data_IF_622948672931
#
_entry.id   IF_622948672931
#
_cell.length_a   1.000
_cell.length_b   1.000
_cell.length_c   1.000
_cell.angle_alpha   90.00
_cell.angle_beta   90.00
_cell.angle_gamma   90.00
#
_symmetry.space_group_name_H-M   'P 1'
#
loop_
_entity.id
_entity.type
_entity.pdbx_description
1 polymer ?
#
# COMPACT_ATOMS: atom_id res chain seq x y z
N UNK A 1 -59.54 46.15 -33.34
CA UNK A 1 -59.50 45.63 -31.81
C UNK A 1 -57.77 44.87 -31.53
N UNK A 2 -57.61 43.88 -32.61
CA UNK A 2 -56.22 42.80 -32.97
C UNK A 2 -54.71 43.67 -32.41
N UNK A 3 -54.57 44.93 -33.04
CA UNK A 3 -53.10 45.72 -32.85
C UNK A 3 -53.07 46.00 -31.42
N UNK A 4 -53.49 46.03 -30.56
CA UNK A 4 -53.90 46.08 -29.51
C UNK A 4 -52.65 45.09 -28.30
N UNK A 5 -53.46 44.03 -28.04
CA UNK A 5 -52.81 42.67 -27.85
C UNK A 5 -51.40 42.57 -28.03
N UNK A 6 -51.23 42.53 -29.25
CA UNK A 6 -49.97 42.10 -29.49
C UNK A 6 -49.08 43.25 -28.91
N UNK A 7 -48.72 44.62 -28.88
CA UNK A 7 -48.65 45.66 -28.27
C UNK A 7 -48.53 45.52 -26.98
N UNK A 8 -49.65 44.91 -26.06
CA UNK A 8 -49.48 44.83 -24.52
C UNK A 8 -48.87 43.70 -24.76
N UNK A 9 -48.52 42.44 -25.18
CA UNK A 9 -47.62 41.41 -25.21
C UNK A 9 -46.20 41.60 -25.17
N UNK A 10 -45.88 42.30 -26.40
CA UNK A 10 -44.46 43.19 -26.28
C UNK A 10 -44.10 43.79 -24.99
N UNK A 11 -44.77 44.75 -24.75
CA UNK A 11 -44.49 45.64 -23.72
C UNK A 11 -44.39 44.78 -22.27
N UNK A 12 -45.18 43.59 -21.97
CA UNK A 12 -44.87 42.64 -21.24
C UNK A 12 -43.74 41.89 -21.24
N UNK A 13 -43.33 41.72 -22.51
CA UNK A 13 -41.98 40.87 -22.90
C UNK A 13 -40.97 41.42 -22.31
N UNK A 14 -41.25 43.31 -22.40
CA UNK A 14 -39.34 44.17 -22.48
C UNK A 14 -39.77 44.43 -20.85
N UNK A 15 -41.01 44.04 -20.11
CA UNK A 15 -41.19 44.22 -18.82
C UNK A 15 -40.58 42.92 -17.82
N UNK A 16 -40.78 41.77 -18.80
CA UNK A 16 -40.35 40.43 -17.71
C UNK A 16 -38.82 40.78 -18.16
N UNK A 17 -38.12 40.92 -19.22
CA UNK A 17 -37.07 41.40 -19.32
C UNK A 17 -36.33 42.63 -18.41
N UNK A 18 -36.76 43.10 -18.59
CA UNK A 18 -35.96 44.40 -17.79
C UNK A 18 -36.34 44.22 -16.10
N UNK A 19 -37.25 43.33 -15.74
CA UNK A 19 -37.56 42.68 -14.77
C UNK A 19 -36.30 41.37 -13.81
N UNK A 20 -35.82 40.60 -15.46
CA UNK A 20 -35.04 39.76 -15.04
C UNK A 20 -33.49 40.84 -15.30
N UNK A 21 -33.22 41.59 -16.11
CA UNK A 21 -32.36 42.52 -16.16
C UNK A 21 -31.93 43.32 -14.36
N UNK A 22 -33.32 43.61 -14.06
CA UNK A 22 -33.17 44.28 -12.45
C UNK A 22 -33.31 43.47 -11.66
N UNK A 23 -33.56 42.62 -11.34
CA UNK A 23 -33.42 41.38 -10.83
C UNK A 23 -31.69 40.85 -11.02
N UNK A 24 -31.14 41.49 -9.43
CA UNK A 24 -29.33 40.94 -9.95
C UNK A 24 -29.09 39.29 -10.06
N UNK A 25 -28.73 39.13 -11.32
CA UNK A 25 -28.42 37.54 -11.29
C UNK A 25 -28.27 37.11 -10.18
N UNK A 26 -29.11 35.38 -9.80
CA UNK A 26 -28.75 35.34 -8.51
C UNK A 26 -27.39 35.20 -8.00
N UNK A 27 -26.84 35.54 -7.07
CA UNK A 27 -25.57 36.35 -6.32
C UNK A 27 -25.06 34.69 -6.65
N UNK A 28 -23.81 34.27 -7.44
CA UNK A 28 -22.78 33.32 -7.24
C UNK A 28 -23.42 32.86 -5.33
N UNK A 29 -23.59 31.07 -5.52
CA UNK A 29 -23.70 30.44 -4.78
C UNK A 29 -22.70 31.18 -4.00
N UNK A 30 -22.42 31.65 -2.85
CA UNK A 30 -21.45 32.60 -1.77
C UNK A 30 -20.30 31.31 -1.60
N UNK A 31 -19.14 31.92 -2.11
CA UNK A 31 -18.38 31.19 -1.98
C UNK A 31 -17.88 30.04 -0.41
N UNK A 32 -18.33 28.80 -0.55
CA UNK A 32 -18.06 27.84 -0.13
C UNK A 32 -17.42 28.40 1.48
N UNK A 33 -17.61 28.59 2.58
CA UNK A 33 -16.82 28.50 3.61
C UNK A 33 -15.73 27.80 3.89
N UNK A 34 -14.53 28.45 3.79
CA UNK A 34 -13.19 27.85 3.58
C UNK A 34 -13.53 26.43 4.80
N UNK A 35 -13.00 25.36 4.47
CA UNK A 35 -13.43 24.28 4.95
C UNK A 35 -12.06 24.34 5.35
N UNK A 36 -11.95 24.37 6.92
CA UNK A 36 -10.67 23.76 7.36
C UNK A 36 -10.00 22.76 6.24
N UNK A 37 -8.19 23.15 6.62
CA UNK A 37 -7.73 21.78 6.08
C UNK A 37 -7.82 20.20 6.85
N UNK A 38 -8.48 20.27 7.93
CA UNK A 38 -9.08 18.97 8.47
C UNK A 38 -10.19 18.44 7.93
N UNK A 39 -11.34 19.17 7.39
CA UNK A 39 -12.53 18.80 7.14
C UNK A 39 -12.65 18.75 5.39
N UNK A 40 -11.27 19.30 4.74
CA UNK A 40 -11.07 19.18 3.53
C UNK A 40 -10.20 17.83 3.65
N UNK A 41 -9.39 17.46 4.43
CA UNK A 41 -8.91 15.84 4.37
C UNK A 41 -10.03 15.26 4.98
N UNK A 42 -11.12 14.97 5.70
CA UNK A 42 -11.99 14.07 5.95
C UNK A 42 -12.69 14.00 4.71
N UNK A 43 -12.80 15.23 3.82
CA UNK A 43 -13.72 15.06 2.95
C UNK A 43 -12.83 14.26 1.83
N UNK A 44 -12.04 14.88 1.87
CA UNK A 44 -10.66 13.59 1.09
C UNK A 44 -11.06 11.84 1.00
N UNK A 45 -10.98 11.64 2.39
CA UNK A 45 -10.69 10.46 2.96
C UNK A 45 -12.23 9.94 2.96
N UNK A 46 -12.74 10.64 2.67
CA UNK A 46 -14.49 9.88 2.48
C UNK A 46 -14.68 9.92 0.99
N UNK A 47 -14.27 10.55 0.03
CA UNK A 47 -14.58 10.82 -1.21
C UNK A 47 -13.84 9.67 -1.40
N UNK A 48 -12.88 9.66 -1.07
CA UNK A 48 -11.89 8.09 -2.14
C UNK A 48 -11.94 7.00 -1.32
N UNK A 49 -12.54 6.69 -0.34
CA UNK A 49 -13.05 5.57 0.52
C UNK A 49 -11.89 5.00 1.34
N UNK A 50 -10.64 5.42 1.11
CA UNK A 50 -9.32 5.22 1.71
C UNK A 50 -9.28 4.61 2.89
N UNK A 51 -10.43 4.84 3.81
CA UNK A 51 -10.50 4.55 5.34
C UNK A 51 -10.68 3.02 5.08
N UNK A 52 -11.10 2.15 4.56
CA UNK A 52 -11.37 1.01 4.18
C UNK A 52 -9.75 0.51 3.85
N UNK A 53 -9.55 0.59 2.54
CA UNK A 53 -8.25 0.38 1.99
C UNK A 53 -7.32 0.51 3.43
N UNK A 54 -6.77 1.19 4.27
CA UNK A 54 -6.02 1.83 5.27
C UNK A 54 -6.44 0.83 6.51
N UNK A 55 -7.84 0.19 7.00
CA UNK A 55 -8.16 -0.82 7.71
C UNK A 55 -7.71 -2.34 7.32
N UNK A 56 -8.12 -2.91 5.79
CA UNK A 56 -7.76 -3.75 5.24
C UNK A 56 -6.59 -3.88 5.56
N UNK A 57 -5.29 -3.06 4.72
CA UNK A 57 -3.79 -3.24 4.86
C UNK A 57 -3.32 -3.44 6.15
N UNK A 58 -3.82 -2.44 7.18
CA UNK A 58 -3.18 -2.45 8.61
C UNK A 58 -3.68 -4.23 8.97
N UNK A 59 -4.94 -4.74 9.21
CA UNK A 59 -5.01 -5.92 9.35
C UNK A 59 -4.50 -6.75 8.56
N UNK A 60 -4.37 -6.56 7.25
CA UNK A 60 -3.31 -7.64 6.59
C UNK A 60 -2.01 -7.86 7.01
N UNK A 61 -1.56 -6.83 7.42
CA UNK A 61 -0.58 -6.29 8.39
C UNK A 61 0.13 -7.45 9.63
N UNK A 62 -0.29 -7.09 10.36
CA UNK A 62 -0.72 -7.82 11.52
C UNK A 62 -1.29 -9.43 11.64
N UNK A 63 -2.18 -9.81 10.75
CA UNK A 63 -2.38 -11.26 10.47
C UNK A 63 -0.73 -11.88 9.91
N UNK A 64 -0.38 -11.22 8.66
CA UNK A 64 0.69 -11.93 8.42
C UNK A 64 2.04 -11.51 9.51
N UNK A 65 2.27 -10.96 10.43
CA UNK A 65 3.14 -10.91 11.73
C UNK A 65 2.68 -12.14 12.24
N UNK A 66 1.48 -12.25 12.52
CA UNK A 66 1.19 -13.67 13.40
C UNK A 66 1.08 -15.28 12.66
N UNK A 67 0.93 -14.74 11.57
CA UNK A 67 1.38 -16.32 10.51
C UNK A 67 2.83 -16.16 10.60
N UNK A 68 3.30 -15.24 10.27
CA UNK A 68 5.01 -15.41 9.98
C UNK A 68 5.45 -16.25 11.70
N UNK A 69 4.97 -15.43 12.84
CA UNK A 69 5.66 -15.80 14.01
C UNK A 69 4.87 -17.19 14.52
N UNK A 70 4.09 -18.03 14.03
CA UNK A 70 3.49 -18.97 14.33
C UNK A 70 4.47 -20.35 12.90
N UNK A 71 5.13 -19.61 11.92
CA UNK A 71 6.11 -20.44 11.24
C UNK A 71 6.85 -20.23 11.57
N UNK A 72 7.81 -18.84 11.90
CA UNK A 72 9.49 -18.96 12.47
C UNK A 72 9.30 -18.99 13.53
N UNK A 73 8.33 -19.43 14.67
CA UNK A 73 8.78 -19.43 16.35
C UNK A 73 8.38 -20.80 16.81
N UNK A 74 7.13 -21.19 16.13
CA UNK A 74 7.02 -22.69 16.58
C UNK A 74 7.06 -23.68 15.49
N UNK A 75 6.91 -23.65 14.10
CA UNK A 75 7.13 -24.73 13.56
C UNK A 75 8.50 -24.84 12.92
N UNK A 76 9.21 -24.17 12.69
CA UNK A 76 10.94 -23.73 12.34
C UNK A 76 11.40 -24.45 13.24
N UNK A 77 11.60 -24.44 14.57
CA UNK A 77 12.07 -25.23 15.72
C UNK A 77 11.31 -26.38 15.75
N UNK A 78 10.23 -27.05 15.58
CA UNK A 78 9.51 -28.34 15.52
C UNK A 78 10.00 -29.02 14.40
N UNK A 79 10.46 -28.36 13.54
CA UNK A 79 10.93 -29.14 11.97
C UNK A 79 12.64 -29.14 12.27
N UNK A 80 12.87 -28.15 12.91
CA UNK A 80 14.06 -28.30 13.22
C UNK A 80 15.08 -29.63 14.09
N UNK A 81 14.14 -29.66 14.66
CA UNK A 81 14.26 -30.98 16.00
C UNK A 81 14.03 -32.34 15.19
N UNK A 82 13.19 -32.38 14.53
CA UNK A 82 12.55 -33.65 13.01
C UNK A 82 13.87 -34.03 12.29
N UNK A 83 14.22 -32.74 11.54
CA UNK A 83 15.14 -32.34 10.77
C UNK A 83 16.97 -32.16 11.27
N UNK A 84 17.37 -33.30 12.06
CA UNK A 84 19.03 -32.30 12.74
C UNK A 84 19.68 -31.67 11.07
N UNK A 85 19.89 -30.35 11.36
CA UNK A 85 21.14 -29.65 9.99
C UNK A 85 20.57 -28.88 9.15
N UNK A 86 19.14 -28.81 9.53
CA UNK A 86 18.40 -27.79 9.14
C UNK A 86 19.01 -26.03 9.30
N UNK A 87 19.26 -25.76 10.73
CA UNK A 87 19.42 -24.84 10.74
C UNK A 87 20.93 -24.41 10.23
N UNK A 88 21.49 -25.18 10.11
CA UNK A 88 23.18 -25.17 9.52
C UNK A 88 23.42 -24.75 8.60
N UNK A 89 22.19 -25.04 7.85
CA UNK A 89 21.81 -24.28 5.74
C UNK A 89 22.53 -23.04 6.26
N UNK A 90 22.12 -21.65 7.11
CA UNK A 90 22.64 -20.44 7.14
C UNK A 90 24.08 -20.37 6.78
N UNK A 91 24.86 -21.47 7.61
CA UNK A 91 26.17 -21.54 7.82
C UNK A 91 27.09 -21.13 5.96
N UNK A 92 26.12 -21.37 5.59
CA UNK A 92 26.77 -22.11 3.73
C UNK A 92 26.98 -20.16 3.05
N UNK A 93 28.28 -20.16 3.61
CA UNK A 93 28.84 -18.88 3.15
C UNK A 93 29.58 -18.82 1.98
N UNK A 94 29.90 -18.10 0.89
CA UNK A 94 30.74 -18.24 -0.11
C UNK A 94 31.53 -17.01 0.14
N UNK A 95 32.57 -17.20 0.90
CA UNK A 95 33.52 -15.85 1.25
C UNK A 95 34.36 -15.66 -0.27
N UNK A 96 34.01 -14.49 -0.09
CA UNK A 96 35.17 -13.83 -1.47
C UNK A 96 36.37 -13.45 -1.09
N UNK A 97 37.60 -13.57 -1.06
CA UNK A 97 38.83 -13.37 -0.21
C UNK A 97 38.72 -12.04 -0.82
N UNK A 98 39.11 -10.84 0.42
CA UNK A 98 39.35 -9.24 0.08
C UNK A 98 39.97 -9.22 -0.94
N UNK A 99 40.64 -7.76 -1.55
CA UNK A 99 41.26 -7.27 -2.42
C UNK A 99 42.72 -7.54 -1.56
N UNK A 100 43.91 -8.25 -2.48
CA UNK A 100 45.33 -8.41 -1.63
C UNK A 100 46.18 -7.67 -1.86
N UNK A 101 45.75 -6.17 -2.30
CA UNK A 101 46.76 -5.09 -2.31
C UNK A 101 45.61 -3.85 -2.35
N UNK A 102 46.24 -2.47 -1.73
CA UNK A 102 45.81 -1.36 -1.48
C UNK A 102 46.37 -0.47 -2.52
N UNK A 103 45.64 0.58 -3.10
CA UNK A 103 46.48 1.56 -3.86
C UNK A 103 46.93 2.45 -3.22
N UNK A 104 48.05 3.43 -3.45
CA UNK A 104 48.53 4.36 -2.96
C UNK A 104 47.62 5.15 -1.91
N UNK A 105 46.70 5.19 -2.19
CA UNK A 105 45.42 6.46 -1.27
C UNK A 105 44.79 5.51 -0.13
N UNK A 106 44.96 4.29 0.23
CA UNK A 106 44.71 2.93 0.56
C UNK A 106 43.26 2.88 0.74
N UNK A 107 42.96 2.94 -0.90
CA UNK A 107 41.62 2.03 -1.40
C UNK A 107 42.19 0.81 -1.61
N UNK A 108 41.19 -0.32 -1.41
CA UNK A 108 41.08 -1.62 -2.00
C UNK A 108 41.94 -1.72 -3.49
N UNK A 109 42.48 -2.50 -3.90
CA UNK A 109 42.86 -2.68 -5.48
C UNK A 109 41.87 -4.38 -5.73
N UNK A 110 40.56 -3.42 -6.42
CA UNK A 110 38.85 -4.48 -6.61
C UNK A 110 39.37 -4.95 -8.03
N UNK A 111 40.98 -4.61 -8.60
CA UNK A 111 40.92 -4.86 -9.66
C UNK A 111 39.48 -5.54 -11.04
N UNK A 112 38.41 -4.38 -10.76
CA UNK A 112 37.51 -4.04 -11.74
C UNK A 112 36.38 -5.29 -10.80
N UNK A 113 36.54 -5.99 -9.85
CA UNK A 113 35.38 -7.01 -9.34
C UNK A 113 34.90 -5.77 -7.59
N UNK A 114 34.12 -5.82 -7.91
CA UNK A 114 33.17 -4.80 -6.99
C UNK A 114 32.95 -6.15 -5.52
N UNK A 115 32.52 -7.11 -6.06
CA UNK A 115 31.98 -8.10 -5.13
C UNK A 115 32.89 -8.90 -4.17
N UNK A 116 34.58 -8.67 -4.26
CA UNK A 116 35.62 -9.08 -3.56
C UNK A 116 35.29 -8.64 -2.35
N UNK A 117 35.61 -9.38 -1.38
CA UNK A 117 35.40 -8.85 0.34
C UNK A 117 33.89 -9.22 0.38
N UNK A 118 33.07 -9.22 -0.67
CA UNK A 118 31.41 -9.57 -0.27
C UNK A 118 31.67 -10.86 0.38
N UNK A 119 30.77 -11.19 1.66
CA UNK A 119 29.69 -12.56 1.98
C UNK A 119 28.59 -12.79 1.16
N UNK A 120 28.77 -13.82 0.49
CA UNK A 120 27.37 -14.27 -0.17
C UNK A 120 26.97 -15.48 0.55
N UNK A 121 25.44 -14.95 1.56
CA UNK A 121 25.06 -15.81 2.45
C UNK A 121 24.15 -16.47 1.68
N UNK A 122 24.39 -17.53 0.40
CA UNK A 122 23.49 -18.41 -0.17
C UNK A 122 23.18 -19.34 0.95
N UNK A 123 22.96 -19.81 2.33
CA UNK A 123 22.60 -20.69 3.17
C UNK A 123 21.71 -19.90 3.74
N UNK A 124 21.61 -18.19 3.95
CA UNK A 124 19.68 -17.42 4.27
C UNK A 124 19.29 -17.18 3.25
N UNK A 125 19.57 -17.48 1.61
CA UNK A 125 18.85 -17.71 1.07
C UNK A 125 18.36 -18.80 0.65
N UNK A 126 18.44 -20.13 0.60
CA UNK A 126 18.10 -20.93 0.97
C UNK A 126 16.86 -21.15 2.19
N UNK A 127 17.33 -20.88 3.45
CA UNK A 127 16.60 -21.01 4.36
C UNK A 127 15.38 -19.89 4.36
N UNK A 128 15.33 -18.74 3.79
CA UNK A 128 14.30 -17.94 3.40
C UNK A 128 13.55 -18.91 2.29
N UNK A 129 13.50 -19.75 1.49
CA UNK A 129 12.78 -20.08 0.80
C UNK A 129 12.18 -21.01 1.25
N UNK A 130 12.97 -22.11 1.97
CA UNK A 130 12.21 -23.37 3.12
C UNK A 130 11.24 -22.30 4.12
N UNK A 131 11.60 -20.92 4.50
CA UNK A 131 10.65 -20.27 5.39
C UNK A 131 9.44 -19.74 4.60
N UNK A 132 9.65 -19.78 3.28
CA UNK A 132 8.79 -18.95 2.50
C UNK A 132 7.42 -20.36 2.26
N UNK A 133 8.03 -21.18 2.00
CA UNK A 133 7.44 -22.80 1.27
C UNK A 133 6.54 -23.40 3.03
N UNK A 134 7.12 -23.26 3.92
CA UNK A 134 6.50 -23.44 5.19
C UNK A 134 5.42 -22.98 5.53
N UNK A 135 5.50 -21.24 5.62
CA UNK A 135 4.30 -20.02 5.61
C UNK A 135 3.17 -20.38 4.54
N UNK A 136 3.68 -20.35 3.33
CA UNK A 136 2.85 -20.89 2.70
C UNK A 136 1.90 -22.33 2.76
N UNK A 137 2.02 -23.56 3.16
CA UNK A 137 1.69 -24.70 3.71
C UNK A 137 0.83 -24.08 4.87
N UNK A 138 1.49 -23.66 5.86
CA UNK A 138 0.82 -22.58 7.21
C UNK A 138 -0.54 -22.14 6.75
N UNK A 139 -0.52 -21.31 5.63
CA UNK A 139 -1.57 -20.57 5.65
C UNK A 139 -2.68 -21.26 4.27
N UNK A 140 -1.78 -22.21 3.97
CA UNK A 140 -2.84 -23.27 3.69
C UNK A 140 -3.54 -24.52 4.48
N UNK A 141 -2.77 -24.26 5.86
CA UNK A 141 -3.80 -25.15 7.01
C UNK A 141 -4.53 -24.35 7.36
N UNK A 142 -4.67 -23.35 7.40
CA UNK A 142 -5.39 -22.58 8.43
C UNK A 142 -6.76 -22.10 7.20
N UNK A 143 -6.81 -22.02 5.81
CA UNK A 143 -8.11 -21.76 4.91
C UNK A 143 -8.46 -23.47 5.33
N UNK A 144 -7.81 -24.45 4.90
CA UNK A 144 -8.30 -25.54 5.06
C UNK A 144 -8.30 -25.92 6.09
N UNK A 145 -8.93 -25.33 7.42
CA UNK A 145 -9.29 -25.61 8.61
C UNK A 145 -10.78 -24.82 8.53
N UNK A 146 -10.51 -23.26 8.37
CA UNK A 146 -11.47 -22.73 8.54
C UNK A 146 -12.68 -23.00 7.47
N UNK A 147 -12.34 -23.64 6.37
CA UNK A 147 -13.39 -24.46 5.49
C UNK A 147 -14.11 -25.33 5.86
N UNK A 148 -13.14 -26.15 6.72
CA UNK A 148 -13.58 -27.73 7.20
C UNK A 148 -15.20 -27.10 8.38
N UNK A 149 -14.26 -26.06 9.16
CA UNK A 149 -15.41 -25.56 10.32
C UNK A 149 -16.86 -24.69 9.88
N UNK A 150 -16.48 -24.34 8.64
CA UNK A 150 -17.86 -23.82 8.27
C UNK A 150 -18.02 -22.18 8.31
N UNK A 151 -16.54 -21.62 9.05
CA UNK A 151 -16.22 -20.19 8.59
C UNK A 151 -16.21 -19.60 7.34
N UNK A 152 -16.40 -20.09 6.71
CA UNK A 152 -16.86 -19.93 5.08
C UNK A 152 -18.77 -20.30 4.86
#
# INVERSE_FOLDING_TARGET
MSKSKAKDEEILQVLKEIKALLEPKPAPPAPSPKKGLWNEFIDFISKYKVLGLAVAFIMGMYIGQVVQSLAKDILMPLIGLAVPGLENLSTFVLYVPPPTGFDAQGNPLLNGAPWKGQIFGIGNFLVAIITFIIVAFVIFLIVKITKKWGIE
#
